data_IF_753260147615
#
_entry.id   IF_753260147615
#
_cell.length_a   1.000
_cell.length_b   1.000
_cell.length_c   1.000
_cell.angle_alpha   90.00
_cell.angle_beta   90.00
_cell.angle_gamma   90.00
#
_symmetry.space_group_name_H-M   'P 1'
#
loop_
_entity.id
_entity.type
_entity.pdbx_description
1 polymer ?
#
# COMPACT_ATOMS: atom_id res chain seq x y z
N UNK A 1 2.08 -1.29 26.73
CA UNK A 1 2.24 0.37 26.65
C UNK A 1 1.84 0.56 25.45
N UNK A 2 1.01 2.18 24.80
CA UNK A 2 0.57 2.65 23.74
C UNK A 2 1.33 3.67 23.61
N UNK A 3 2.36 3.19 22.52
CA UNK A 3 3.20 4.80 21.63
C UNK A 3 1.68 5.70 21.43
N UNK A 4 1.97 7.03 21.52
CA UNK A 4 0.80 8.12 21.37
C UNK A 4 0.66 7.94 20.25
N UNK A 5 -0.40 7.90 19.45
CA UNK A 5 -0.49 8.20 17.54
C UNK A 5 -0.19 9.14 17.22
N UNK A 6 0.33 9.11 15.92
CA UNK A 6 0.59 10.66 15.46
C UNK A 6 -0.52 11.11 15.33
N UNK A 7 -0.77 12.61 14.95
CA UNK A 7 -1.86 13.30 14.58
C UNK A 7 -2.56 12.93 13.38
N UNK A 8 -1.92 12.62 12.40
CA UNK A 8 -2.29 11.49 10.65
C UNK A 8 -3.20 10.35 11.65
N UNK A 9 -2.85 9.64 12.22
CA UNK A 9 -3.39 8.37 12.75
C UNK A 9 -4.63 8.61 13.58
N UNK A 10 -5.29 9.62 14.34
CA UNK A 10 -6.17 10.27 15.09
C UNK A 10 -7.38 9.93 14.06
N UNK A 11 -8.71 9.40 14.53
CA UNK A 11 -9.53 8.86 13.22
C UNK A 11 -9.22 8.07 12.26
N UNK A 12 -8.18 7.78 12.03
CA UNK A 12 -8.05 7.12 10.95
C UNK A 12 -9.14 5.75 10.99
N UNK A 13 -9.53 4.91 12.21
CA UNK A 13 -10.25 4.30 12.25
C UNK A 13 -11.25 4.83 12.02
N UNK A 14 -11.95 5.51 12.01
CA UNK A 14 -13.87 5.80 11.78
C UNK A 14 -13.22 5.90 9.85
N UNK A 15 -11.85 6.97 9.00
CA UNK A 15 -12.33 6.82 8.28
C UNK A 15 -12.25 5.01 7.22
N UNK A 16 -11.46 4.80 8.00
CA UNK A 16 -11.16 2.99 7.51
C UNK A 16 -12.76 2.32 7.10
N UNK A 17 -13.47 2.77 8.36
CA UNK A 17 -15.00 2.10 8.54
C UNK A 17 -15.81 2.58 7.13
N UNK A 18 -15.32 3.95 6.52
CA UNK A 18 -16.14 4.84 5.50
C UNK A 18 -15.69 4.07 4.24
N UNK A 19 -14.39 4.12 4.15
CA UNK A 19 -13.86 3.73 2.77
C UNK A 19 -13.60 2.57 2.57
N UNK A 20 -13.32 1.44 3.33
CA UNK A 20 -13.59 -0.03 3.17
C UNK A 20 -14.58 -0.49 2.50
N UNK A 21 -14.76 -0.87 1.55
CA UNK A 21 -15.71 -1.67 1.15
C UNK A 21 -17.43 -1.18 0.77
N UNK A 22 -16.45 0.21 0.70
CA UNK A 22 -17.98 1.46 -0.61
C UNK A 22 -16.99 1.52 -2.05
N UNK A 23 -17.28 0.18 -2.68
CA UNK A 23 -17.21 0.52 -3.98
C UNK A 23 -18.59 0.22 -4.97
N UNK A 24 -19.50 0.93 -5.40
CA UNK A 24 -20.00 1.08 -6.35
C UNK A 24 -19.43 1.67 -6.93
N UNK A 25 -19.49 0.56 -8.26
CA UNK A 25 -18.94 1.11 -9.72
C UNK A 25 -17.19 0.16 -9.73
N UNK A 26 -16.85 0.10 -8.84
CA UNK A 26 -15.46 -0.17 -9.13
C UNK A 26 -14.60 -1.57 -8.58
N UNK A 27 -14.46 -2.62 -9.34
CA UNK A 27 -14.21 -3.73 -9.18
C UNK A 27 -12.56 -3.37 -8.56
N UNK A 28 -12.03 -3.48 -7.65
CA UNK A 28 -10.77 -3.84 -6.69
C UNK A 28 -10.21 -5.13 -6.64
N UNK A 29 -9.35 -5.53 -7.04
CA UNK A 29 -8.39 -6.88 -6.95
C UNK A 29 -6.99 -6.34 -6.00
N UNK A 30 -7.11 -7.04 -5.15
CA UNK A 30 -5.64 -6.44 -4.12
C UNK A 30 -5.35 -7.83 -3.30
N UNK A 31 -3.76 -8.24 -4.33
CA UNK A 31 -2.84 -9.53 -3.88
C UNK A 31 -1.93 -8.74 -3.24
N UNK A 32 -1.78 -9.14 -1.61
CA UNK A 32 -0.59 -8.94 -0.97
C UNK A 32 -0.20 -10.46 -0.54
N UNK A 33 1.10 -10.49 -0.84
CA UNK A 33 2.09 -11.18 -0.63
C UNK A 33 2.79 -11.23 0.53
N UNK A 34 3.13 -11.79 1.10
CA UNK A 34 3.95 -11.74 2.38
C UNK A 34 5.42 -12.79 2.37
N UNK A 35 6.63 -12.64 2.14
CA UNK A 35 7.63 -13.55 2.46
C UNK A 35 7.99 -13.72 3.28
N UNK A 36 8.98 -14.42 4.02
CA UNK A 36 9.16 -14.85 4.78
C UNK A 36 10.67 -13.99 5.16
N UNK A 37 11.27 -14.08 4.13
CA UNK A 37 12.20 -13.25 4.05
C UNK A 37 12.10 -11.79 3.93
N UNK A 38 11.22 -11.16 4.88
CA UNK A 38 11.00 -9.61 5.15
C UNK A 38 10.61 -8.82 3.25
N UNK A 39 10.22 -9.48 2.91
CA UNK A 39 9.18 -9.00 1.13
C UNK A 39 8.31 -9.24 0.99
N UNK A 40 7.51 -7.69 1.64
CA UNK A 40 6.44 -7.83 0.90
C UNK A 40 5.69 -7.01 -0.34
N UNK A 41 5.14 -7.45 -1.27
CA UNK A 41 4.55 -7.16 -2.72
C UNK A 41 2.86 -7.23 -2.09
N UNK A 42 2.61 -5.96 -2.71
CA UNK A 42 1.10 -5.85 -2.98
C UNK A 42 0.68 -5.13 -4.27
N UNK A 43 0.00 -5.74 -5.13
CA UNK A 43 -0.40 -5.78 -6.17
C UNK A 43 -1.87 -5.36 -6.03
N UNK A 44 -2.55 -4.29 -6.66
CA UNK A 44 -3.79 -3.32 -6.45
C UNK A 44 -3.99 -3.38 -8.39
N UNK A 45 -5.20 -3.66 -8.73
CA UNK A 45 -5.72 -3.66 -9.38
C UNK A 45 -7.35 -2.99 -9.54
N UNK A 46 -7.67 -2.07 -10.24
CA UNK A 46 -8.73 -1.40 -10.16
C UNK A 46 -8.93 -1.24 -11.20
N UNK A 47 -10.83 -1.81 -12.00
CA UNK A 47 -11.49 -1.72 -12.85
C UNK A 47 -12.80 -1.36 -13.02
N UNK A 48 -13.20 0.02 -13.39
CA UNK A 48 -14.59 0.50 -13.71
C UNK A 48 -15.63 -0.22 -14.69
N UNK A 49 -16.80 -0.79 -13.95
CA UNK A 49 -17.60 -1.38 -14.73
C UNK A 49 -18.24 -0.83 -15.58
N UNK A 50 -18.08 0.31 -15.64
CA UNK A 50 -19.13 1.42 -16.55
C UNK A 50 -18.36 1.35 -18.00
N UNK A 51 -16.65 1.16 -18.24
CA UNK A 51 -15.71 1.46 -19.23
C UNK A 51 -15.08 0.20 -19.41
N UNK A 52 -15.35 -0.69 -19.28
CA UNK A 52 -14.50 -1.80 -19.24
C UNK A 52 -13.38 -1.87 -19.19
N UNK A 53 -12.32 -0.86 -18.85
CA UNK A 53 -11.24 -0.33 -18.85
C UNK A 53 -10.44 -0.81 -17.28
N UNK A 54 -9.25 -1.09 -17.20
CA UNK A 54 -8.40 -0.87 -16.33
C UNK A 54 -8.06 0.03 -15.63
N UNK A 55 -8.50 0.92 -15.17
CA UNK A 55 -8.34 2.67 -14.82
C UNK A 55 -7.08 2.77 -13.85
N UNK A 56 -7.05 1.76 -13.14
CA UNK A 56 -5.56 1.52 -11.94
C UNK A 56 -4.96 0.68 -12.09
N UNK A 57 -3.84 0.41 -12.58
CA UNK A 57 -3.17 -0.62 -11.52
C UNK A 57 -1.92 -0.11 -11.21
N UNK A 58 -1.41 -0.56 -9.40
CA UNK A 58 0.09 0.06 -8.83
C UNK A 58 0.03 -1.60 -8.54
N UNK A 59 1.87 -1.31 -8.44
CA UNK A 59 2.82 -2.21 -7.55
C UNK A 59 3.45 -1.84 -6.51
N UNK A 60 3.65 -2.19 -5.29
CA UNK A 60 3.92 -1.36 -4.64
C UNK A 60 4.88 -2.76 -3.82
N UNK A 61 6.21 -2.54 -4.08
CA UNK A 61 7.43 -3.79 -3.52
C UNK A 61 7.98 -2.94 -2.05
N UNK A 62 7.94 -4.04 -1.00
CA UNK A 62 8.31 -3.19 0.46
C UNK A 62 9.25 -4.19 0.61
N UNK A 63 10.42 -4.22 0.82
CA UNK A 63 11.38 -5.15 1.38
C UNK A 63 12.29 -4.60 2.58
N UNK A 64 12.02 -5.15 3.71
CA UNK A 64 12.09 -4.61 4.91
C UNK A 64 13.53 -5.71 5.53
N UNK A 65 14.26 -4.92 5.84
CA UNK A 65 15.69 -5.55 6.57
C UNK A 65 15.57 -4.83 7.97
N UNK A 66 15.03 -6.26 8.66
CA UNK A 66 14.85 -6.13 9.90
C UNK A 66 15.92 -5.82 10.51
N UNK A 67 17.11 -6.65 10.73
CA UNK A 67 18.55 -6.45 11.21
C UNK A 67 19.48 -5.17 11.01
N UNK A 68 18.93 -4.67 9.95
CA UNK A 68 19.87 -3.18 9.65
C UNK A 68 19.08 -2.11 9.50
N UNK A 69 17.93 -2.22 10.30
CA UNK A 69 16.67 -1.02 10.11
C UNK A 69 16.17 -0.40 8.88
N UNK A 70 16.22 -1.19 7.74
CA UNK A 70 16.50 -1.03 6.64
C UNK A 70 15.35 -0.91 5.97
N UNK A 71 14.05 -0.27 5.45
CA UNK A 71 12.83 -0.20 4.49
C UNK A 71 13.50 0.50 3.55
N UNK A 72 13.23 -0.10 2.28
CA UNK A 72 12.78 -0.53 0.70
C UNK A 72 11.41 -0.17 0.69
N UNK A 73 10.96 1.07 -0.23
CA UNK A 73 9.58 0.61 -0.98
C UNK A 73 9.77 1.44 -1.93
N UNK A 74 9.37 0.41 -2.68
CA UNK A 74 9.24 0.73 -4.37
C UNK A 74 7.82 0.92 -5.15
N UNK A 75 7.35 1.76 -5.38
CA UNK A 75 5.75 1.94 -6.16
C UNK A 75 5.78 2.02 -7.31
N UNK A 76 5.17 1.43 -8.24
CA UNK A 76 5.12 1.50 -9.19
C UNK A 76 3.41 1.61 -9.90
N UNK A 77 3.08 2.41 -10.79
CA UNK A 77 1.58 2.94 -11.44
C UNK A 77 1.68 2.79 -13.03
N UNK A 78 0.29 2.56 -13.21
CA UNK A 78 0.34 2.25 -14.89
C UNK A 78 0.61 3.77 -16.00
N UNK A 79 0.66 4.27 -14.77
CA UNK A 79 0.70 6.22 -15.11
C UNK A 79 2.12 6.20 -15.15
N UNK A 80 2.91 4.89 -15.66
CA UNK A 80 4.42 5.07 -15.90
C UNK A 80 5.04 6.24 -14.80
N UNK A 81 4.61 6.20 -13.55
CA UNK A 81 5.25 6.90 -12.75
C UNK A 81 5.95 5.77 -11.05
N UNK A 82 7.45 6.06 -11.27
CA UNK A 82 7.72 4.80 -10.23
C UNK A 82 8.22 6.00 -8.97
N UNK A 83 8.15 5.65 -7.55
CA UNK A 83 8.34 6.38 -6.57
C UNK A 83 9.27 4.95 -6.00
N UNK A 84 10.64 5.63 -5.64
CA UNK A 84 11.31 4.82 -4.90
C UNK A 84 11.70 5.85 -3.43
N UNK A 85 11.54 5.24 -2.45
CA UNK A 85 11.61 5.07 -1.22
C UNK A 85 12.48 4.79 0.21
N UNK A 86 13.74 5.18 0.16
CA UNK A 86 14.79 4.72 1.13
C UNK A 86 14.28 4.89 2.90
N UNK A 87 14.10 3.39 3.49
CA UNK A 87 14.81 4.40 5.46
C UNK A 87 15.62 3.76 5.91
N UNK A 88 16.66 4.27 6.19
CA UNK A 88 17.09 3.67 7.18
C UNK A 88 17.05 4.19 8.78
N UNK A 89 17.33 3.74 9.62
CA UNK A 89 17.04 4.15 11.01
C UNK A 89 18.19 3.71 11.92
N UNK A 90 19.35 4.64 11.97
CA UNK A 90 20.12 5.03 12.64
C UNK A 90 20.24 4.77 14.28
N UNK A 91 20.16 4.29 15.30
CA UNK A 91 19.85 3.76 16.43
C UNK A 91 20.14 5.19 16.77
#
# INVERSE_FOLDING_TARGET
MAVPPTYVDLGKSTRDVFTKGYCFVLIKLDLKMKSENGLEFISSGSTRTETTKVVNSSLETKYRRTEYGLTITEKWNTDNTLGMRLLWKTS
#
